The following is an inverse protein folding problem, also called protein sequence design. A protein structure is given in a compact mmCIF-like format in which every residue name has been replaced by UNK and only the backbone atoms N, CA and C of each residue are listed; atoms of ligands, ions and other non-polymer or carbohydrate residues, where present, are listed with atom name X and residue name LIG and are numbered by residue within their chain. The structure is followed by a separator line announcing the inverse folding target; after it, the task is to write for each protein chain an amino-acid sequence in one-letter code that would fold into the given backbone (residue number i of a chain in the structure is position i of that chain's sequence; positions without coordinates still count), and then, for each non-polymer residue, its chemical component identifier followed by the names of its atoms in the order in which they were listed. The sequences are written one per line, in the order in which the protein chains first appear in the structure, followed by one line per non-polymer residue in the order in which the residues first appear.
data_IF_472487171355
#
_entry.id   IF_472487171355
#
_cell.length_a   1.000
_cell.length_b   1.000
_cell.length_c   1.000
_cell.angle_alpha   90.00
_cell.angle_beta   90.00
_cell.angle_gamma   90.00
#
_symmetry.space_group_name_H-M   'P 1'
#
loop_
_entity.id
_entity.type
_entity.pdbx_description
1 polymer ?
#
# COMPACT_ATOMS: atom_id res chain seq x y z
N UNK A 1 9.20 -2.54 14.53
CA UNK A 1 9.46 -1.79 13.48
C UNK A 1 10.04 -1.87 12.53
N UNK A 2 9.59 -1.72 11.37
CA UNK A 2 10.00 -1.68 9.79
C UNK A 2 11.51 -0.62 9.74
N UNK A 3 12.50 -1.30 9.14
CA UNK A 3 13.60 -0.23 8.82
C UNK A 3 14.04 -0.60 7.44
N UNK A 4 13.93 0.76 6.76
CA UNK A 4 14.52 0.50 5.35
C UNK A 4 16.55 1.47 5.17
N UNK A 5 17.43 1.22 4.78
CA UNK A 5 18.86 1.80 5.13
C UNK A 5 19.38 1.79 3.76
N UNK A 6 19.27 2.85 3.40
CA UNK A 6 20.20 3.04 2.58
C UNK A 6 19.76 2.07 0.46
N UNK A 7 18.13 2.16 1.13
CA UNK A 7 17.90 0.85 -0.24
C UNK A 7 17.97 1.61 -1.55
N UNK A 8 18.77 0.95 -2.38
CA UNK A 8 18.91 1.22 -3.88
C UNK A 8 18.36 0.16 -4.72
N UNK A 9 17.92 0.30 -5.60
CA UNK A 9 17.47 -0.78 -6.82
C UNK A 9 17.68 0.30 -7.91
N UNK A 10 18.25 -0.75 -8.83
CA UNK A 10 19.07 -0.49 -10.40
C UNK A 10 18.21 -1.61 -11.29
N UNK A 11 17.58 -1.36 -12.19
CA UNK A 11 17.75 -2.24 -13.28
C UNK A 11 18.17 -1.94 -14.62
N UNK A 12 19.17 -3.01 -14.80
CA UNK A 12 19.92 -2.41 -16.23
C UNK A 12 20.71 -0.94 -15.98
N UNK A 13 20.65 -0.20 -16.28
CA UNK A 13 21.44 1.40 -16.09
C UNK A 13 20.52 2.09 -15.41
N UNK A 14 18.90 1.42 -15.75
CA UNK A 14 18.05 2.74 -14.79
C UNK A 14 18.21 2.83 -13.45
N UNK A 15 18.58 3.97 -12.92
CA UNK A 15 18.40 4.30 -10.96
C UNK A 15 16.94 4.07 -10.57
N UNK A 16 16.11 3.04 -10.31
CA UNK A 16 14.74 3.31 -9.96
C UNK A 16 14.58 3.62 -8.15
N UNK A 17 15.51 3.14 -7.51
CA UNK A 17 15.87 4.22 -5.99
C UNK A 17 17.01 4.41 -6.02
N UNK A 18 17.38 5.22 -5.12
CA UNK A 18 18.79 5.83 -4.53
C UNK A 18 18.56 6.19 -3.56
N UNK A 19 19.40 5.26 -2.11
CA UNK A 19 19.70 5.28 -1.30
C UNK A 19 18.78 5.42 0.14
N UNK A 20 17.36 5.18 -0.23
CA UNK A 20 16.09 5.85 -0.12
C UNK A 20 16.16 5.18 1.73
N UNK A 21 15.73 6.10 2.54
CA UNK A 21 15.94 5.76 4.10
C UNK A 21 14.66 5.76 4.49
N UNK A 22 14.24 5.07 5.53
CA UNK A 22 12.58 5.15 6.50
C UNK A 22 12.27 4.16 7.82
N UNK A 23 11.65 4.69 8.43
CA UNK A 23 11.09 3.25 9.33
C UNK A 23 9.81 3.68 9.81
N UNK A 24 8.89 2.65 9.97
CA UNK A 24 7.82 2.14 10.37
C UNK A 24 7.83 2.39 11.74
N UNK A 25 7.17 2.67 12.73
CA UNK A 25 6.43 2.05 14.05
C UNK A 25 5.63 1.73 14.33
N UNK A 26 5.48 0.75 15.52
CA UNK A 26 3.95 0.30 15.58
C UNK A 26 3.35 1.32 16.50
N UNK A 27 1.59 1.04 15.73
CA UNK A 27 0.89 2.13 15.68
C UNK A 27 0.74 2.71 14.72
N UNK A 28 1.83 3.23 13.92
CA UNK A 28 1.92 4.02 12.56
C UNK A 28 0.96 4.02 11.16
N UNK A 29 0.54 4.86 10.95
CA UNK A 29 -0.22 4.79 9.13
C UNK A 29 0.72 5.60 8.38
N UNK A 30 2.13 4.79 7.52
CA UNK A 30 2.92 5.97 7.00
C UNK A 30 1.67 5.51 5.24
N UNK A 31 1.59 6.88 5.06
CA UNK A 31 1.31 7.36 3.43
C UNK A 31 3.02 7.44 2.67
N UNK A 32 3.26 6.32 1.78
CA UNK A 32 4.15 6.44 0.72
C UNK A 32 3.39 7.56 -0.62
N UNK A 33 3.50 8.48 -0.91
CA UNK A 33 3.39 9.35 -1.56
C UNK A 33 4.46 9.64 -2.74
N UNK A 34 3.86 10.27 -3.88
CA UNK A 34 4.78 10.64 -5.33
C UNK A 34 4.23 10.50 -6.57
N UNK A 35 4.62 10.83 -7.81
CA UNK A 35 3.93 10.83 -9.05
C UNK A 35 4.86 9.80 -9.24
N UNK A 36 3.68 9.27 -10.69
CA UNK A 36 3.95 7.90 -11.55
C UNK A 36 5.64 7.73 -11.97
N UNK A 37 6.10 6.74 -11.71
CA UNK A 37 7.94 6.50 -11.97
C UNK A 37 8.44 6.73 -11.03
N UNK A 38 8.01 7.53 -10.11
CA UNK A 38 8.71 7.97 -8.64
C UNK A 38 9.75 6.99 -8.22
N UNK A 39 9.00 5.32 -7.94
CA UNK A 39 9.88 4.42 -7.75
C UNK A 39 9.01 3.73 -6.07
N UNK A 40 8.15 4.54 -6.10
CA UNK A 40 6.65 3.87 -4.96
C UNK A 40 6.71 2.12 -5.02
N UNK A 41 6.00 1.53 -6.04
CA UNK A 41 6.23 0.06 -6.12
C UNK A 41 7.41 -0.52 -6.23
N UNK A 42 8.24 -0.13 -6.20
CA UNK A 42 9.72 -0.53 -6.43
C UNK A 42 9.88 -0.82 -5.43
N UNK A 43 9.62 0.77 -3.94
CA UNK A 43 10.06 0.62 -2.79
C UNK A 43 8.36 -0.77 -1.85
N UNK A 44 7.62 -0.65 -2.75
CA UNK A 44 6.69 -1.64 -1.84
C UNK A 44 7.26 -3.12 -1.99
N UNK A 45 7.84 -3.49 -3.28
CA UNK A 45 8.21 -4.59 -4.07
C UNK A 45 9.43 -5.13 -3.25
N UNK A 46 10.38 -4.14 -2.55
CA UNK A 46 11.51 -4.10 -1.81
C UNK A 46 11.16 -4.71 -0.36
N UNK A 47 10.03 -3.84 0.05
CA UNK A 47 9.70 -3.90 1.48
C UNK A 47 9.05 -5.45 1.76
N UNK A 48 8.12 -6.00 0.67
CA UNK A 48 7.34 -7.11 0.88
C UNK A 48 8.31 -8.83 0.70
N UNK A 49 9.40 -7.80 0.19
CA UNK A 49 10.50 -9.14 -0.39
C UNK A 49 10.09 -9.76 -1.77
N UNK A 50 9.44 -8.89 -2.63
CA UNK A 50 9.39 -9.33 -3.46
C UNK A 50 10.66 -9.35 -5.06
N UNK A 51 11.04 -8.31 -4.53
CA UNK A 51 12.51 -7.90 -5.25
C UNK A 51 13.91 -7.86 -4.03
N UNK A 52 14.70 -7.77 -4.46
CA UNK A 52 15.96 -7.37 -3.51
C UNK A 52 16.60 -6.19 -3.95
N UNK A 53 17.29 -5.73 -2.62
CA UNK A 53 17.60 -4.58 -3.11
C UNK A 53 19.12 -4.53 -3.83
N UNK A 54 19.75 -3.49 -4.88
CA UNK A 54 20.84 -3.84 -5.59
C UNK A 54 22.04 -3.33 -4.31
N UNK A 55 21.61 -2.43 -3.60
CA UNK A 55 22.38 -1.86 -2.06
C UNK A 55 21.62 -1.43 -1.18
N UNK A 56 22.17 -1.55 0.24
CA UNK A 56 21.22 -1.15 1.18
C UNK A 56 20.42 -2.68 1.99
N UNK A 57 19.76 -2.11 2.96
CA UNK A 57 19.17 -3.34 3.70
C UNK A 57 18.18 -3.48 4.54
N UNK A 58 16.64 -4.13 4.87
CA UNK A 58 15.30 -3.70 5.10
C UNK A 58 15.88 -4.99 6.38
N UNK A 59 15.05 -4.50 7.34
CA UNK A 59 14.81 -5.50 8.82
C UNK A 59 13.27 -5.18 9.28
N UNK A 60 12.83 -6.24 9.75
CA UNK A 60 11.42 -6.39 10.07
C UNK A 60 11.33 -6.84 11.62
N UNK A 61 11.20 -6.33 12.28
CA UNK A 61 11.03 -6.65 14.11
C UNK A 61 12.42 -7.33 14.52
N UNK A 62 13.72 -6.85 13.79
CA UNK A 62 15.04 -7.46 13.95
C UNK A 62 15.48 -8.23 12.48
N UNK A 63 14.44 -9.02 12.12
CA UNK A 63 14.72 -9.91 11.10
C UNK A 63 15.19 -8.85 9.86
N UNK A 64 16.63 -9.40 9.16
CA UNK A 64 17.09 -9.04 7.77
C UNK A 64 16.29 -9.66 6.70
N UNK A 65 15.91 -8.78 6.15
CA UNK A 65 15.14 -9.59 4.53
C UNK A 65 16.31 -10.95 4.07
N UNK A 66 17.81 -10.14 4.07
CA UNK A 66 18.43 -11.26 3.71
C UNK A 66 19.10 -12.30 4.32
N UNK A 67 18.97 -12.61 5.59
CA UNK A 67 19.33 -13.34 6.54
C UNK A 67 18.14 -14.86 6.86
N UNK A 68 16.96 -14.15 6.98
CA UNK A 68 15.50 -15.27 6.72
C UNK A 68 14.62 -14.36 6.54
N UNK A 69 14.57 -14.35 4.45
CA UNK A 69 13.54 -13.85 4.14
C UNK A 69 12.17 -14.45 4.31
N UNK A 70 12.02 -16.05 5.16
CA UNK A 70 10.69 -16.83 5.19
C UNK A 70 10.13 -16.32 6.58
N UNK A 71 11.06 -16.11 7.33
CA UNK A 71 10.92 -15.37 8.82
C UNK A 71 10.26 -14.03 8.58
N UNK A 72 10.98 -13.01 7.66
CA UNK A 72 10.94 -12.02 7.31
C UNK A 72 9.41 -11.56 6.77
N UNK A 73 9.14 -12.33 5.77
CA UNK A 73 7.57 -12.50 4.65
C UNK A 73 6.52 -12.73 5.59
N UNK A 74 6.98 -13.81 6.51
CA UNK A 74 5.76 -14.22 7.60
C UNK A 74 5.10 -12.70 8.32
N UNK A 75 6.13 -12.24 8.39
CA UNK A 75 5.17 -11.28 9.53
C UNK A 75 4.42 -10.12 8.48
N UNK A 76 4.37 -10.52 6.99
CA UNK A 76 3.56 -9.33 6.49
C UNK A 76 2.54 -9.89 6.11
N UNK A 77 1.33 -8.84 5.70
CA UNK A 77 0.30 -8.89 5.01
C UNK A 77 0.74 -7.72 3.44
N UNK A 78 0.23 -8.83 2.42
CA UNK A 78 0.44 -7.63 1.38
C UNK A 78 -1.05 -7.79 0.48
N UNK A 79 -1.13 -6.44 0.51
CA UNK A 79 -2.30 -6.52 -0.95
C UNK A 79 -1.82 -5.22 -2.28
N UNK A 80 -1.78 -6.19 -3.62
CA UNK A 80 -1.44 -5.59 -4.31
C UNK A 80 -2.32 -4.16 -4.99
N UNK A 81 -1.64 -3.92 -5.96
CA UNK A 81 -2.36 -2.66 -6.87
C UNK A 81 -3.51 -3.66 -7.60
N UNK A 82 -3.45 -4.33 -8.14
CA UNK A 82 -3.92 -4.74 -9.36
C UNK A 82 -3.99 -6.82 -8.84
N UNK A 83 -5.23 -6.83 -8.27
CA UNK A 83 -5.68 -8.44 -7.74
C UNK A 83 -5.57 -9.20 -8.93
N UNK A 84 -4.03 -10.00 -8.58
CA UNK A 84 -3.62 -11.05 -8.86
C UNK A 84 -4.27 -12.06 -8.30
N UNK A 85 -5.62 -12.45 -8.42
CA UNK A 85 -5.91 -13.58 -8.24
C UNK A 85 -6.08 -14.91 -8.90
N UNK A 86 -6.06 -16.10 -8.10
CA UNK A 86 -6.53 -17.30 -8.89
C UNK A 86 -8.00 -17.35 -9.22
N UNK A 87 -8.70 -16.58 -10.33
CA UNK A 87 -10.17 -16.08 -10.71
C UNK A 87 -10.85 -17.39 -10.68
N UNK A 88 -10.15 -18.53 -10.99
CA UNK A 88 -11.09 -19.46 -11.32
C UNK A 88 -11.84 -20.55 -10.15
N UNK A 89 -10.83 -19.98 -8.70
CA UNK A 89 -11.27 -20.09 -7.01
C UNK A 89 -12.45 -19.42 -6.99
N UNK A 90 -13.21 -20.43 -6.00
CA UNK A 90 -14.26 -19.03 -4.90
C UNK A 90 -12.92 -18.59 -4.03
N UNK A 91 -13.69 -17.64 -3.44
CA UNK A 91 -13.17 -17.12 -2.25
C UNK A 91 -12.83 -17.34 -1.32
N UNK A 92 -13.82 -18.63 -0.77
CA UNK A 92 -13.58 -19.21 0.22
C UNK A 92 -12.47 -20.07 0.03
N UNK A 93 -12.51 -20.91 -0.93
CA UNK A 93 -10.90 -21.72 -1.60
C UNK A 93 -9.73 -21.34 -1.70
N UNK A 94 -9.98 -20.02 -2.22
CA UNK A 94 -8.36 -18.76 -2.45
C UNK A 94 -7.84 -18.43 -0.94
N UNK A 95 -9.05 -18.22 0.01
CA UNK A 95 -8.33 -17.69 1.32
C UNK A 95 -7.85 -19.39 2.07
N UNK A 96 -8.38 -20.31 1.43
CA UNK A 96 -7.93 -21.70 2.36
C UNK A 96 -6.76 -22.18 1.90
N UNK A 97 -6.58 -22.20 0.85
CA UNK A 97 -5.19 -22.23 -0.33
C UNK A 97 -4.44 -21.35 0.31
N UNK A 98 -4.37 -19.87 0.39
CA UNK A 98 -3.44 -19.08 0.87
C UNK A 98 -3.22 -19.62 2.53
N UNK A 99 -4.13 -19.57 3.26
CA UNK A 99 -3.87 -20.03 4.72
C UNK A 99 -2.98 -21.19 4.91
N UNK A 100 -3.42 -22.30 3.86
CA UNK A 100 -2.37 -23.63 3.81
C UNK A 100 -1.12 -23.33 3.33
N UNK A 101 -0.75 -22.82 2.62
CA UNK A 101 0.43 -22.13 1.89
C UNK A 101 1.68 -21.68 3.17
N UNK A 102 0.52 -20.79 4.02
CA UNK A 102 1.19 -20.32 4.98
C UNK A 102 1.32 -20.62 6.48
N UNK A 103 0.97 -22.30 6.32
CA UNK A 103 1.55 -23.27 7.20
C UNK A 103 -0.10 -22.63 8.83
N UNK A 104 -0.62 -22.56 8.15
CA UNK A 104 -2.04 -22.22 8.95
C UNK A 104 -2.60 -23.54 9.82
N UNK A 105 -3.07 -23.80 10.54
CA UNK A 105 -3.63 -24.14 11.23
C UNK A 105 -5.21 -25.04 10.60
N UNK A 106 -5.48 -25.98 10.01
CA UNK A 106 -7.27 -26.27 9.38
C UNK A 106 -8.11 -25.33 10.29
N UNK A 107 -8.15 -25.74 11.27
CA UNK A 107 -8.99 -25.78 12.08
C UNK A 107 -9.56 -23.99 12.75
N UNK A 108 -7.58 -23.23 12.51
CA UNK A 108 -7.89 -21.68 12.76
C UNK A 108 -8.86 -21.01 11.56
N UNK A 109 -8.39 -21.95 9.93
CA UNK A 109 -8.74 -21.48 9.14
C UNK A 109 -10.14 -21.54 8.62
N UNK A 110 -11.00 -22.92 9.28
CA UNK A 110 -11.98 -22.61 9.44
C UNK A 110 -12.84 -21.97 9.96
N UNK A 111 -12.66 -21.27 11.03
CA UNK A 111 -12.90 -20.27 12.15
C UNK A 111 -12.84 -19.15 11.11
N UNK A 112 -11.69 -18.80 10.76
CA UNK A 112 -11.25 -17.38 9.99
C UNK A 112 -11.57 -16.76 9.12
N UNK A 113 -11.76 -17.68 8.04
CA UNK A 113 -12.17 -17.64 6.42
C UNK A 113 -13.53 -17.02 6.70
N UNK A 114 -14.54 -17.88 7.08
CA UNK A 114 -15.91 -17.62 6.99
C UNK A 114 -16.38 -16.01 7.94
N UNK A 115 -15.69 -16.19 8.68
CA UNK A 115 -15.87 -14.81 9.69
C UNK A 115 -15.58 -13.18 8.87
N UNK A 116 -13.72 -13.20 8.14
CA UNK A 116 -13.38 -12.48 7.35
C UNK A 116 -14.39 -12.68 6.09
N UNK A 117 -14.46 -13.11 5.05
CA UNK A 117 -15.69 -13.39 4.70
C UNK A 117 -17.07 -11.95 4.64
N UNK A 118 -17.60 -12.79 5.73
CA UNK A 118 -18.86 -12.31 6.35
C UNK A 118 -18.49 -10.94 6.70
N UNK A 119 -17.81 -10.18 7.75
CA UNK A 119 -17.04 -8.51 7.83
C UNK A 119 -17.05 -8.05 6.68
N UNK A 120 -15.97 -8.80 5.45
CA UNK A 120 -16.14 -7.75 4.25
C UNK A 120 -17.09 -7.96 3.50
N UNK A 121 -18.25 -8.15 3.88
CA UNK A 121 -19.83 -8.62 3.14
C UNK A 121 -19.50 -8.67 1.71
N UNK A 122 -18.84 -10.33 1.68
CA UNK A 122 -18.24 -11.55 0.85
C UNK A 122 -19.17 -12.52 0.60
N UNK A 123 -20.12 -12.76 2.55
CA UNK A 123 -20.25 -14.20 2.72
C UNK A 123 -21.31 -14.98 2.06
N UNK A 124 -22.00 -13.77 1.07
CA UNK A 124 -23.09 -14.50 -0.18
C UNK A 124 -22.44 -15.10 -1.25
N UNK A 125 -21.85 -14.48 -1.60
CA UNK A 125 -20.83 -14.48 -2.70
C UNK A 125 -19.47 -16.16 -2.23
N UNK A 126 -19.02 -16.18 -1.52
CA UNK A 126 -18.42 -17.27 -0.95
C UNK A 126 -17.86 -18.39 -1.66
N UNK A 127 -18.93 -19.12 -2.46
CA UNK A 127 -19.07 -20.13 -2.97
C UNK A 127 -19.02 -19.80 -4.67
N UNK A 128 -19.39 -18.41 -5.37
CA UNK A 128 -19.06 -18.09 -6.33
C UNK A 128 -17.36 -17.79 -6.81
N UNK A 129 -17.04 -18.02 -7.89
CA UNK A 129 -15.74 -17.76 -8.67
C UNK A 129 -15.69 -16.67 -8.64
N UNK A 130 -14.34 -16.21 -8.33
CA UNK A 130 -14.08 -14.67 -8.41
C UNK A 130 -13.86 -14.12 -9.71
N UNK A 131 -13.80 -14.64 -10.75
CA UNK A 131 -14.10 -14.42 -12.41
C UNK A 131 -15.58 -13.05 -12.54
N UNK A 132 -16.47 -13.70 -11.76
CA UNK A 132 -17.88 -13.61 -11.03
C UNK A 132 -17.84 -11.98 -10.50
N UNK A 133 -16.29 -11.89 -9.76
CA UNK A 133 -16.58 -10.37 -9.13
C UNK A 133 -15.94 -8.95 -9.54
N UNK A 134 -16.40 -8.24 -8.84
CA UNK A 134 -15.84 -6.81 -9.30
C UNK A 134 -14.75 -6.29 -9.13
N UNK A 135 -13.94 -5.16 -9.65
CA UNK A 135 -12.64 -5.22 -8.71
C UNK A 135 -12.79 -5.06 -7.24
N UNK A 136 -13.93 -4.36 -6.81
CA UNK A 136 -13.92 -3.83 -5.24
C UNK A 136 -13.71 -5.20 -4.48
N UNK A 137 -14.84 -6.33 -5.11
CA UNK A 137 -15.13 -7.42 -4.50
C UNK A 137 -13.78 -8.86 -4.55
N UNK A 138 -12.85 -8.61 -5.35
CA UNK A 138 -11.61 -9.22 -5.40
C UNK A 138 -10.47 -8.34 -4.81
N UNK A 139 -10.46 -6.79 -3.94
CA UNK A 139 -9.82 -6.10 -3.59
C UNK A 139 -10.19 -6.59 -2.22
N UNK A 140 -11.41 -6.70 -1.59
CA UNK A 140 -11.54 -7.23 -0.51
C UNK A 140 -10.79 -8.23 0.21
N UNK A 141 -11.10 -9.36 -1.22
CA UNK A 141 -10.83 -10.72 -0.59
C UNK A 141 -9.28 -10.54 -0.93
N UNK A 142 -8.43 -9.68 -1.28
CA UNK A 142 -7.02 -9.23 -0.98
C UNK A 142 -6.86 -9.06 0.47
N UNK A 143 -7.45 -8.51 0.48
CA UNK A 143 -7.35 -7.44 2.05
C UNK A 143 -7.84 -8.77 3.02
N UNK A 144 -8.96 -9.64 2.83
CA UNK A 144 -8.82 -10.78 3.60
C UNK A 144 -7.86 -11.90 3.93
N UNK A 145 -7.10 -12.27 2.75
CA UNK A 145 -5.77 -12.89 2.44
C UNK A 145 -4.65 -12.25 3.35
N UNK A 146 -4.55 -10.51 3.59
CA UNK A 146 -3.69 -10.05 3.89
C UNK A 146 -3.93 -10.45 5.99
N UNK A 147 -4.87 -10.27 5.98
CA UNK A 147 -5.08 -10.20 7.33
C UNK A 147 -5.51 -11.57 7.66
N UNK A 148 -5.32 -12.75 7.31
CA UNK A 148 -5.55 -14.07 7.61
C UNK A 148 -4.33 -14.70 9.01
N UNK A 149 -3.23 -14.09 8.64
CA UNK A 149 -2.34 -13.95 9.89
C UNK A 149 -2.51 -13.37 10.56
N UNK A 150 -2.98 -12.16 10.93
CA UNK A 150 -2.78 -10.62 11.79
C UNK A 150 -1.22 -10.36 11.73
N UNK A 151 -1.07 -10.62 10.64
CA UNK A 151 0.95 -9.81 10.79
C UNK A 151 0.85 -8.24 11.39
N UNK A 152 1.85 -7.85 11.95
CA UNK A 152 2.61 -6.84 12.69
C UNK A 152 2.51 -5.92 11.34
N UNK A 153 2.81 -6.00 10.16
CA UNK A 153 2.63 -5.37 9.22
C UNK A 153 1.98 -5.29 7.78
N UNK A 154 1.31 -4.40 7.58
CA UNK A 154 0.06 -4.24 6.87
C UNK A 154 1.06 -3.39 5.34
N UNK A 155 0.95 -4.03 4.48
CA UNK A 155 1.84 -2.84 3.28
C UNK A 155 0.39 -3.10 1.41
N UNK A 156 0.26 -2.33 1.60
CA UNK A 156 -0.97 -1.92 0.75
C UNK A 156 -0.41 -0.82 -0.66
N UNK A 157 -0.81 -1.82 -1.82
CA UNK A 157 -0.10 -0.97 -2.86
C UNK A 157 -1.73 -0.42 -3.29
N UNK A 158 -1.77 1.00 -3.32
CA UNK A 158 -3.00 2.10 -3.94
C UNK A 158 -4.70 1.34 -3.11
N UNK A 159 -4.43 1.18 -2.34
CA UNK A 159 -5.56 -0.28 -1.76
C UNK A 159 -7.35 0.55 -1.56
N UNK A 160 -7.16 2.18 -2.24
CA UNK A 160 -8.45 2.59 -2.29
C UNK A 160 -9.14 2.06 -3.77
N UNK A 161 -8.12 2.23 -4.46
CA UNK A 161 -8.55 2.15 -5.76
C UNK A 161 -9.75 1.15 -6.63
N UNK A 162 -10.63 1.52 -6.96
CA UNK A 162 -12.05 0.60 -7.36
C UNK A 162 -13.28 0.71 -6.36
N UNK A 163 -12.64 0.97 -4.92
CA UNK A 163 -13.95 0.44 -3.54
C UNK A 163 -14.69 1.90 -4.19
N UNK A 164 -15.87 1.33 -3.48
CA UNK A 164 -17.17 2.22 -3.55
C UNK A 164 -16.77 2.55 -2.01
N UNK A 165 -17.87 3.86 -2.18
CA UNK A 165 -17.84 4.89 -1.08
C UNK A 165 -18.11 3.71 0.54
N UNK A 166 -18.99 2.50 0.59
CA UNK A 166 -18.99 2.38 2.00
C UNK A 166 -17.54 1.45 1.94
N UNK A 167 -17.34 0.42 1.71
CA UNK A 167 -15.75 -0.41 0.91
C UNK A 167 -14.99 0.28 1.72
N UNK A 168 -14.43 1.46 1.00
CA UNK A 168 -13.44 2.61 1.21
C UNK A 168 -13.70 2.81 2.69
N UNK A 169 -14.56 3.16 3.23
CA UNK A 169 -15.16 3.87 5.10
C UNK A 169 -14.70 3.03 5.78
N UNK A 170 -15.44 1.40 5.28
CA UNK A 170 -15.03 0.11 6.52
C UNK A 170 -13.20 -0.18 6.26
N UNK A 171 -12.69 -0.08 5.34
CA UNK A 171 -11.21 -0.43 5.30
C UNK A 171 -10.63 0.86 5.73
N UNK A 172 -10.78 2.06 5.63
CA UNK A 172 -9.97 3.32 6.51
C UNK A 172 -10.91 3.19 7.75
N UNK A 173 -12.09 2.46 8.20
CA UNK A 173 -11.64 2.28 9.68
C UNK A 173 -10.95 0.94 10.09
N UNK A 174 -10.92 0.17 9.48
CA UNK A 174 -10.62 -1.33 9.92
C UNK A 174 -8.74 -0.61 9.86
N UNK A 175 -8.14 -0.18 9.34
CA UNK A 175 -6.62 0.37 9.06
C UNK A 175 -6.56 0.81 10.28
N UNK A 176 -7.32 1.93 10.76
CA UNK A 176 -7.10 2.51 11.79
C UNK A 176 -7.13 1.95 13.24
N UNK A 177 -8.58 0.93 13.17
CA UNK A 177 -8.41 0.03 14.46
C UNK A 177 -7.09 -0.88 14.91
N UNK A 178 -6.68 -1.00 12.97
CA UNK A 178 -5.50 -2.11 13.34
C UNK A 178 -4.27 -1.59 13.55
N UNK A 179 -3.77 -0.14 13.88
CA UNK A 179 -3.10 0.83 14.15
C UNK A 179 -3.28 1.11 15.60
N UNK A 180 -4.44 1.04 16.08
CA UNK A 180 -4.37 1.47 17.12
C UNK A 180 -4.47 0.09 18.14
N UNK A 181 -3.69 -0.93 17.85
CA UNK A 181 -4.05 -2.20 18.27
C UNK A 181 -2.34 -2.38 18.18
N UNK A 182 -1.63 -1.82 17.43
CA UNK A 182 -0.12 -1.70 16.96
C UNK A 182 0.53 -2.13 16.04
N UNK A 183 -0.30 -2.18 14.98
CA UNK A 183 -0.29 -2.74 13.69
C UNK A 183 0.59 -1.71 13.18
N UNK A 184 1.38 -1.76 12.25
CA UNK A 184 2.14 -0.96 11.14
C UNK A 184 1.51 -1.22 9.83
N UNK A 185 1.41 0.10 9.09
CA UNK A 185 0.29 0.23 8.41
C UNK A 185 1.61 0.80 7.11
N UNK A 186 1.62 0.66 5.77
CA UNK A 186 2.22 1.24 5.02
C UNK A 186 1.74 1.20 3.43
N UNK A 187 0.79 2.14 3.01
CA UNK A 187 0.18 2.10 2.40
C UNK A 187 0.92 2.89 0.92
N UNK A 188 0.89 3.14 -0.11
CA UNK A 188 0.97 3.40 -1.56
C UNK A 188 0.12 4.03 -1.85
N UNK A 189 0.27 5.76 -2.42
CA UNK A 189 -0.89 6.38 -2.75
C UNK A 189 -0.59 7.46 -3.68
N UNK A 190 -1.60 7.52 -4.77
CA UNK A 190 -1.78 9.23 -4.98
C UNK A 190 -2.88 10.10 -4.92
N UNK A 191 -3.28 9.73 -4.06
CA UNK A 191 -4.85 10.41 -3.21
C UNK A 191 -3.92 11.11 -2.16
N UNK A 192 -4.00 12.44 -1.75
CA UNK A 192 -3.78 13.43 -0.76
C UNK A 192 -4.87 13.23 0.07
N UNK A 193 -6.21 13.56 0.02
CA UNK A 193 -7.43 12.67 0.83
C UNK A 193 -7.48 11.59 1.68
N UNK A 194 -6.47 11.01 1.25
CA UNK A 194 -6.73 9.91 1.67
C UNK A 194 -5.61 9.36 2.79
N UNK A 195 -4.23 10.27 2.56
CA UNK A 195 -3.32 10.44 3.18
C UNK A 195 -3.64 11.65 4.48
N UNK A 196 -4.45 12.39 4.26
CA UNK A 196 -4.63 13.36 5.42
C UNK A 196 -5.81 12.76 6.23
N UNK A 197 -6.55 12.44 5.53
CA UNK A 197 -7.61 11.37 6.62
C UNK A 197 -6.67 9.74 7.62
N UNK A 198 -6.42 9.15 6.86
CA UNK A 198 -5.52 8.12 7.18
C UNK A 198 -4.44 8.29 8.37
N UNK A 199 -3.74 8.67 7.68
CA UNK A 199 -1.86 8.87 8.14
C UNK A 199 -1.36 9.42 8.86
N UNK A 200 -0.94 9.27 9.99
CA UNK A 200 0.18 9.76 10.83
C UNK A 200 1.25 10.51 10.32
N UNK A 201 2.02 10.09 9.47
CA UNK A 201 2.88 10.45 8.82
C UNK A 201 3.03 9.83 7.03
N UNK A 202 3.72 11.19 6.66
CA UNK A 202 4.20 11.30 5.11
C UNK A 202 5.25 11.29 4.70
N UNK A 203 5.58 9.95 3.75
CA UNK A 203 6.97 9.99 3.31
C UNK A 203 6.53 10.11 1.75
N UNK A 204 7.44 11.19 0.89
CA UNK A 204 7.08 11.50 -0.72
C UNK A 204 8.50 11.32 -1.28
N UNK A 205 8.14 10.69 -2.28
CA UNK A 205 9.08 9.91 -2.98
C UNK A 205 9.26 10.84 -4.70
N UNK A 206 10.09 11.33 -5.09
CA UNK A 206 10.42 11.70 -6.13
C UNK A 206 11.96 11.17 -7.15
N UNK A 207 12.08 10.92 -8.19
CA UNK A 207 13.10 10.28 -8.69
C UNK A 207 13.90 9.36 -8.31
N UNK A 208 13.49 8.76 -7.29
CA UNK A 208 13.62 7.25 -6.99
C UNK A 208 14.40 7.79 -5.27
N UNK A 209 14.39 9.31 -4.94
CA UNK A 209 14.58 9.82 -3.59
C UNK A 209 13.17 10.53 -2.24
N UNK A 210 13.57 9.86 -1.46
CA UNK A 210 13.25 10.52 -0.64
C UNK A 210 13.20 12.40 -0.70
N UNK A 211 12.23 13.05 -1.05
CA UNK A 211 12.07 14.66 -1.18
C UNK A 211 11.50 15.38 0.13
N UNK A 212 10.42 14.65 0.77
CA UNK A 212 9.85 15.28 2.04
C UNK A 212 9.32 14.00 2.73
N UNK A 213 9.65 14.13 4.44
CA UNK A 213 9.14 13.28 5.55
C UNK A 213 8.32 14.43 6.77
N UNK A 214 7.13 13.77 7.03
CA UNK A 214 7.06 14.61 8.19
C UNK A 214 5.49 14.07 8.79
N UNK A 215 5.02 14.62 9.50
CA UNK A 215 3.74 14.08 10.19
C UNK A 215 2.84 15.13 9.30
N UNK A 216 1.42 14.63 8.73
CA UNK A 216 0.66 15.00 8.37
C UNK A 216 -0.01 16.20 9.06
N UNK A 217 -0.34 15.91 10.28
CA UNK A 217 -0.91 17.54 10.89
C UNK A 217 0.06 18.41 11.32
N UNK A 218 1.45 18.22 10.74
CA UNK A 218 2.61 19.66 10.01
C UNK A 218 2.20 20.11 8.94
N UNK A 219 0.93 19.99 8.37
CA UNK A 219 0.25 20.38 6.83
C UNK A 219 -0.68 21.21 7.46
N UNK A 220 -0.76 22.48 6.84
CA UNK A 220 -1.92 23.07 6.44
C UNK A 220 -3.02 22.32 5.87
N UNK A 221 -4.31 22.89 5.68
CA UNK A 221 -5.68 22.16 5.06
C UNK A 221 -5.62 22.53 3.71
N UNK A 222 -5.30 23.51 3.23
CA UNK A 222 -5.29 24.52 2.22
C UNK A 222 -4.17 25.19 1.47
N UNK A 223 -3.50 26.13 0.70
CA UNK A 223 -3.15 26.48 0.25
C UNK A 223 -1.51 26.06 -0.11
N UNK A 224 -0.84 26.53 -0.09
CA UNK A 224 0.79 26.60 -0.47
C UNK A 224 1.41 25.95 0.69
N UNK A 225 1.29 25.43 1.91
CA UNK A 225 1.55 24.95 2.84
C UNK A 225 0.54 23.54 3.13
N UNK A 226 -0.09 23.68 2.17
CA UNK A 226 -0.86 22.36 2.25
C UNK A 226 -0.20 20.55 1.92
N UNK A 227 -0.20 19.57 1.91
CA UNK A 227 0.10 18.86 1.89
C UNK A 227 0.56 18.70 0.03
N UNK A 228 -0.81 18.90 -0.52
CA UNK A 228 0.03 18.84 -1.64
C UNK A 228 0.38 20.11 -2.41
N UNK A 229 0.63 21.30 -1.96
CA UNK A 229 1.12 22.50 -2.23
C UNK A 229 2.69 22.13 -1.95
N UNK A 230 2.59 21.56 -0.59
CA UNK A 230 3.75 21.01 -0.60
C UNK A 230 4.43 20.11 -1.57
N UNK A 231 3.60 19.13 -1.58
CA UNK A 231 4.29 18.55 -2.91
C UNK A 231 4.53 18.57 -3.96
N UNK A 232 3.79 19.52 -4.81
CA UNK A 232 3.85 20.13 -5.85
C UNK A 232 5.29 20.58 -5.85
N UNK A 233 5.71 21.66 -4.45
CA UNK A 233 7.16 22.29 -4.57
C UNK A 233 8.21 21.02 -4.29
N UNK A 234 8.14 20.18 -3.67
CA UNK A 234 9.08 19.15 -3.46
C UNK A 234 9.22 18.22 -4.62
N UNK A 235 8.09 18.16 -5.46
CA UNK A 235 8.26 16.91 -6.78
C UNK A 235 8.99 18.06 -8.12
N UNK A 236 8.60 19.26 -7.72
CA UNK A 236 8.98 20.00 -8.72
C UNK A 236 8.12 19.88 -9.77
N UNK A 237 7.09 19.83 -9.60
CA UNK A 237 5.51 19.92 -10.85
C UNK A 237 5.46 21.01 -11.19
N UNK A 238 5.67 20.60 -12.88
CA UNK A 238 5.62 21.67 -13.38
C UNK A 238 4.21 22.91 -13.08
N UNK A 239 4.33 24.30 -13.49
CA UNK A 239 3.13 25.05 -13.76
C UNK A 239 2.26 24.49 -14.96
N UNK A 240 1.09 24.32 -14.61
CA UNK A 240 0.05 23.67 -15.07
C UNK A 240 -1.07 24.62 -16.57
N UNK A 241 -1.07 25.78 -15.60
CA UNK A 241 -1.87 27.09 -15.92
C UNK A 241 -1.57 27.65 -17.04
N UNK A 242 0.30 28.10 -17.61
CA UNK A 242 0.46 28.30 -18.49
C UNK A 242 -0.16 26.79 -19.87
N UNK A 243 -0.13 25.69 -19.81
CA UNK A 243 -0.51 24.62 -20.52
C UNK A 243 -1.84 25.00 -20.48
N UNK A 244 -2.90 24.85 -19.53
CA UNK A 244 -3.98 25.12 -19.59
C UNK A 244 -4.64 26.07 -20.38
N UNK A 245 -3.83 27.43 -20.39
CA UNK A 245 -4.11 28.67 -21.07
C UNK A 245 -3.61 28.47 -22.59
N UNK A 246 -2.67 27.86 -23.09
CA UNK A 246 -2.92 27.74 -24.38
C UNK A 246 -3.87 26.39 -24.89
N UNK A 247 -4.41 25.30 -24.40
CA UNK A 247 -5.43 24.83 -24.51
C UNK A 247 -6.43 25.23 -24.85
N UNK A 248 -7.02 26.55 -23.87
CA UNK A 248 -7.87 27.30 -24.49
C UNK A 248 -7.61 28.24 -25.35
N UNK A 249 -6.38 29.02 -25.35
CA UNK A 249 -6.31 29.11 -27.11
C UNK A 249 -6.56 28.77 -28.09
N UNK A 250 -5.68 27.48 -28.17
CA UNK A 250 -6.04 26.53 -29.24
C UNK A 250 -7.51 26.33 -30.14
N UNK A 251 -8.81 26.18 -28.70
CA UNK A 251 -9.67 25.36 -28.67
C UNK A 251 -10.61 26.98 -29.22
N UNK A 252 -10.62 28.59 -28.69
CA UNK A 252 -11.12 29.40 -28.97
C UNK A 252 -10.48 30.27 -30.53
N UNK A 253 -9.46 29.48 -30.94
CA UNK A 253 -8.81 30.52 -32.05
C UNK A 253 -9.16 29.82 -33.54
N UNK A 254 -10.11 28.62 -33.58
CA UNK A 254 -10.61 28.19 -34.90
C UNK A 254 -11.88 29.05 -35.26
#
# INVERSE_FOLDING_TARGET
MLQARGLTKRYGGLLALDRVHFDLHPGEIVGYLGPNGSGKSTTVNLVVGLLEPSAGDIRLSGIRLSDDAIAYKRQIGYVPEEPSLYAHLTASDYLMLVGRLRRMPTALLQKRVPALLRVLQLHDSRYKTMTAFSKGMRQRVLVASALLRNPPLLVLDEPFSGLDVNAGLLLRTLLRMLADEGRMIFFSTHRFDMVEKLCSRVIVLSSGRVVLEGRVADFASEGPDSLEGTFVRATRQPDFVPMAREILDTIEGV
#
